data_IF_012772136840
#
_entry.id   IF_012772136840
#
_cell.length_a   1.000
_cell.length_b   1.000
_cell.length_c   1.000
_cell.angle_alpha   90.00
_cell.angle_beta   90.00
_cell.angle_gamma   90.00
#
_symmetry.space_group_name_H-M   'P 1'
#
loop_
_entity.id
_entity.type
_entity.pdbx_description
1 polymer ?
#
# COMPACT_ATOMS: atom_id res chain seq x y z
N UNK A 1 17.73 -13.05 -7.12
CA UNK A 1 16.66 -12.14 -6.38
C UNK A 1 17.07 -10.90 -7.86
N UNK A 2 18.83 -10.62 -7.85
CA UNK A 2 19.07 -9.81 -8.83
C UNK A 2 18.54 -9.93 -10.26
N UNK A 3 18.50 -10.89 -10.48
CA UNK A 3 17.90 -11.34 -12.38
C UNK A 3 16.60 -11.48 -12.58
N UNK A 4 15.61 -11.02 -11.46
CA UNK A 4 14.03 -11.16 -11.56
C UNK A 4 14.02 -9.29 -11.49
N UNK A 5 15.05 -8.95 -10.91
CA UNK A 5 14.77 -7.65 -11.01
C UNK A 5 15.18 -6.94 -11.88
N UNK A 6 16.16 -7.26 -12.89
CA UNK A 6 16.59 -6.92 -14.10
C UNK A 6 15.31 -7.53 -15.42
N UNK A 7 14.88 -8.42 -15.17
CA UNK A 7 14.01 -8.73 -15.86
C UNK A 7 12.26 -8.49 -15.67
N UNK A 8 12.16 -7.50 -14.10
CA UNK A 8 11.29 -6.89 -14.06
C UNK A 8 11.07 -5.25 -14.53
N UNK A 9 12.21 -4.41 -14.72
CA UNK A 9 13.30 -3.13 -14.72
C UNK A 9 12.96 -3.23 -16.83
N UNK A 10 13.60 -4.68 -17.09
CA UNK A 10 13.75 -4.61 -19.11
C UNK A 10 11.67 -4.45 -19.11
N UNK A 11 10.58 -5.03 -18.51
CA UNK A 11 9.66 -5.42 -19.09
C UNK A 11 9.09 -4.18 -18.37
N UNK A 12 9.18 -3.11 -17.49
CA UNK A 12 8.90 -2.09 -17.16
C UNK A 12 9.47 -1.01 -18.60
N UNK A 13 10.78 -1.05 -18.69
CA UNK A 13 11.33 0.08 -19.70
C UNK A 13 10.37 -0.64 -21.15
N UNK A 14 10.05 -1.41 -21.24
CA UNK A 14 9.45 -2.11 -22.44
C UNK A 14 8.00 -0.95 -22.65
N UNK A 15 7.40 -1.33 -21.28
CA UNK A 15 6.05 -0.73 -21.58
C UNK A 15 6.08 0.60 -21.24
N UNK A 16 7.05 1.46 -20.81
CA UNK A 16 7.32 2.44 -20.89
C UNK A 16 7.08 2.80 -22.35
N UNK A 17 8.21 2.20 -23.43
CA UNK A 17 8.93 2.78 -24.82
C UNK A 17 7.26 2.47 -25.35
N UNK A 18 6.37 0.93 -25.43
CA UNK A 18 4.97 1.25 -25.58
C UNK A 18 4.58 2.31 -25.82
N UNK A 19 3.90 2.32 -24.50
CA UNK A 19 3.19 3.81 -23.63
C UNK A 19 3.49 5.41 -24.65
N UNK A 20 5.03 5.19 -24.85
CA UNK A 20 5.16 6.62 -25.39
C UNK A 20 4.74 6.43 -27.03
N UNK A 21 5.02 5.33 -27.73
CA UNK A 21 5.14 5.22 -29.30
C UNK A 21 3.73 5.44 -29.59
N UNK A 22 2.70 4.00 -28.24
CA UNK A 22 1.41 4.85 -28.73
C UNK A 22 0.67 6.44 -28.60
N UNK A 23 1.27 6.76 -28.00
CA UNK A 23 1.08 7.99 -27.83
C UNK A 23 1.44 8.97 -29.25
N UNK A 24 2.95 8.94 -29.75
CA UNK A 24 2.96 9.42 -30.48
C UNK A 24 1.91 9.07 -31.64
N UNK A 25 1.61 7.99 -31.87
CA UNK A 25 1.10 7.57 -32.95
C UNK A 25 -0.58 7.49 -32.97
N UNK A 26 -1.03 8.88 -31.72
CA UNK A 26 -2.28 8.31 -31.55
C UNK A 26 -3.28 7.62 -31.20
N UNK A 27 -2.55 6.33 -31.16
CA UNK A 27 -3.88 5.17 -30.90
C UNK A 27 -3.53 5.22 -29.59
N UNK A 28 -2.93 6.25 -28.69
CA UNK A 28 -3.42 5.60 -27.08
C UNK A 28 -4.78 5.80 -26.41
N UNK A 29 -5.42 4.74 -26.16
CA UNK A 29 -6.94 4.77 -25.98
C UNK A 29 -6.60 3.64 -24.70
N UNK A 30 -8.01 3.82 -23.74
CA UNK A 30 -8.09 2.58 -23.13
C UNK A 30 -8.11 1.35 -23.31
N UNK A 31 -8.42 0.66 -24.52
CA UNK A 31 -7.92 -0.70 -24.66
C UNK A 31 -6.56 -0.79 -25.39
N UNK A 32 -6.02 -0.04 -25.90
CA UNK A 32 -4.34 -0.34 -26.19
C UNK A 32 -3.31 0.02 -25.07
N UNK A 33 -3.73 0.58 -23.79
CA UNK A 33 -3.52 0.79 -22.61
C UNK A 33 -3.32 -0.76 -22.31
N UNK A 34 -5.16 -0.98 -21.87
CA UNK A 34 -4.59 -2.20 -21.10
C UNK A 34 -3.81 -3.39 -21.75
N UNK A 35 -3.90 -3.71 -23.48
CA UNK A 35 -2.85 -4.24 -23.90
C UNK A 35 -1.55 -4.31 -23.48
N UNK A 36 -1.18 -2.81 -23.14
CA UNK A 36 -0.23 -2.96 -22.81
C UNK A 36 0.34 -3.01 -21.36
N UNK A 37 -0.28 -3.01 -20.84
CA UNK A 37 -0.45 -3.52 -19.35
C UNK A 37 -0.25 -5.08 -19.43
N UNK A 38 -0.84 -5.80 -20.54
CA UNK A 38 -0.96 -6.83 -20.37
C UNK A 38 0.11 -7.95 -20.65
N UNK A 39 1.40 -6.83 -21.55
CA UNK A 39 2.44 -7.93 -22.64
C UNK A 39 3.34 -8.30 -21.31
N UNK A 40 3.84 -6.97 -20.47
CA UNK A 40 4.83 -7.81 -19.53
C UNK A 40 4.87 -8.85 -18.56
N UNK A 41 3.52 -9.32 -18.11
CA UNK A 41 2.70 -10.88 -17.50
C UNK A 41 3.48 -11.96 -18.69
N UNK A 42 3.29 -11.84 -20.05
CA UNK A 42 3.19 -12.77 -20.79
C UNK A 42 4.99 -12.66 -21.14
N UNK A 43 5.34 -11.76 -21.43
CA UNK A 43 7.18 -11.80 -21.24
C UNK A 43 7.92 -12.32 -20.03
N UNK A 44 7.46 -12.03 -18.79
CA UNK A 44 8.18 -12.36 -17.89
C UNK A 44 7.71 -14.01 -17.49
N UNK A 45 6.76 -14.43 -18.33
CA UNK A 45 6.46 -16.16 -17.99
C UNK A 45 6.98 -16.59 -18.72
N UNK A 46 7.23 -16.19 -20.22
CA UNK A 46 8.10 -17.33 -21.46
C UNK A 46 9.38 -16.71 -20.96
N UNK A 47 10.12 -15.53 -20.10
CA UNK A 47 11.34 -15.52 -20.03
C UNK A 47 11.51 -16.90 -18.56
N UNK A 48 10.39 -16.52 -17.36
CA UNK A 48 10.64 -17.51 -16.47
C UNK A 48 10.77 -19.09 -16.97
N UNK A 49 9.98 -19.28 -17.94
CA UNK A 49 9.89 -20.68 -18.81
C UNK A 49 11.46 -21.44 -19.52
N UNK A 50 11.59 -20.28 -20.32
CA UNK A 50 13.14 -20.62 -20.90
C UNK A 50 14.35 -20.56 -19.71
N UNK A 51 14.03 -19.94 -18.93
CA UNK A 51 14.78 -19.75 -17.47
C UNK A 51 15.47 -20.88 -16.72
N UNK A 52 13.85 -21.10 -16.40
CA UNK A 52 13.80 -22.37 -15.41
C UNK A 52 14.81 -23.85 -15.93
N UNK A 53 14.95 -23.93 -17.17
CA UNK A 53 15.32 -25.46 -17.89
C UNK A 53 14.37 -26.88 -17.85
N UNK A 54 13.40 -26.13 -16.82
CA UNK A 54 12.91 -27.27 -16.73
C UNK A 54 11.78 -27.79 -17.86
N UNK A 55 11.51 -29.28 -18.58
CA UNK A 55 10.69 -29.30 -19.61
C UNK A 55 9.07 -28.98 -19.32
N UNK A 56 8.70 -28.20 -19.26
CA UNK A 56 7.26 -27.95 -19.39
C UNK A 56 6.14 -28.45 -20.39
N UNK A 57 5.53 -29.45 -19.84
CA UNK A 57 4.70 -30.39 -20.69
C UNK A 57 3.39 -29.05 -20.38
N UNK A 58 2.76 -28.27 -21.38
CA UNK A 58 0.90 -27.68 -21.34
C UNK A 58 0.11 -28.71 -20.73
N UNK A 59 -0.36 -28.58 -19.49
CA UNK A 59 -1.21 -29.60 -19.19
C UNK A 59 -2.27 -28.71 -18.00
N UNK A 60 -3.43 -28.73 -18.67
CA UNK A 60 -4.22 -28.17 -18.33
C UNK A 60 -5.61 -28.43 -16.96
N UNK A 61 -4.40 -28.14 -15.87
CA UNK A 61 -5.24 -29.14 -14.66
C UNK A 61 -6.53 -28.18 -14.31
N UNK A 62 -7.62 -28.90 -14.50
CA UNK A 62 -8.92 -27.71 -14.12
C UNK A 62 -8.88 -27.53 -12.48
N UNK A 63 -8.43 -28.40 -11.88
CA UNK A 63 -8.38 -28.40 -10.36
C UNK A 63 -7.54 -27.33 -9.83
N UNK A 64 -6.28 -27.36 -10.45
CA UNK A 64 -5.59 -26.61 -10.00
C UNK A 64 -5.76 -25.40 -10.77
N UNK A 65 -6.52 -24.66 -11.71
CA UNK A 65 -6.50 -23.32 -12.19
C UNK A 65 -8.10 -23.38 -11.66
N UNK A 66 -8.61 -23.71 -10.83
CA UNK A 66 -9.75 -23.36 -10.17
C UNK A 66 -9.55 -22.45 -8.53
N UNK A 67 -8.81 -23.63 -8.21
CA UNK A 67 -7.65 -22.90 -7.02
C UNK A 67 -6.79 -22.34 -6.76
N UNK A 68 -5.72 -21.77 -7.89
CA UNK A 68 -4.90 -20.34 -8.27
C UNK A 68 -6.45 -19.35 -8.71
N UNK A 69 -7.26 -19.73 -9.22
CA UNK A 69 -7.83 -18.45 -9.54
C UNK A 69 -8.79 -18.20 -8.80
N UNK A 70 -9.42 -18.93 -7.39
CA UNK A 70 -10.07 -18.49 -6.54
C UNK A 70 -8.64 -18.23 -5.25
N UNK A 71 -7.52 -18.17 -5.34
CA UNK A 71 -6.49 -17.30 -4.58
C UNK A 71 -6.61 -15.93 -5.48
N UNK A 72 -5.83 -15.77 -6.66
CA UNK A 72 -5.46 -14.61 -7.33
C UNK A 72 -7.12 -13.50 -6.91
N UNK A 73 -8.71 -14.00 -7.01
CA UNK A 73 -9.45 -13.18 -7.08
C UNK A 73 -9.75 -12.82 -6.06
N UNK A 74 -9.42 -13.59 -5.15
CA UNK A 74 -9.56 -13.02 -3.23
C UNK A 74 -8.71 -11.51 -2.90
N UNK A 75 -7.22 -12.12 -3.71
CA UNK A 75 -5.99 -11.17 -3.69
C UNK A 75 -6.34 -9.71 -4.63
N UNK A 76 -6.74 -9.82 -5.84
CA UNK A 76 -7.65 -8.77 -6.17
C UNK A 76 -8.73 -8.01 -6.00
N UNK A 77 -9.85 -8.51 -5.28
CA UNK A 77 -10.87 -8.06 -4.59
C UNK A 77 -10.56 -7.36 -3.38
N UNK A 78 -9.26 -8.16 -2.89
CA UNK A 78 -8.84 -7.35 -1.27
C UNK A 78 -7.94 -5.70 -2.23
N UNK A 79 -7.26 -5.79 -2.85
CA UNK A 79 -6.54 -4.86 -3.66
C UNK A 79 -8.05 -3.68 -4.39
N UNK A 80 -8.37 -4.40 -4.61
CA UNK A 80 -9.62 -3.65 -5.12
C UNK A 80 -10.38 -2.53 -4.25
N UNK A 81 -10.95 -3.19 -3.30
CA UNK A 81 -11.36 -2.55 -1.75
C UNK A 81 -10.42 -1.05 -1.30
N UNK A 82 -9.40 -1.81 -0.87
CA UNK A 82 -8.03 -0.76 -0.40
C UNK A 82 -7.74 -0.12 -1.61
N UNK A 83 -7.80 -0.27 -2.69
CA UNK A 83 -7.26 0.87 -3.64
C UNK A 83 -8.79 2.08 -3.99
N UNK A 84 -9.91 1.65 -3.80
CA UNK A 84 -11.29 2.32 -3.97
C UNK A 84 -11.08 3.37 -2.51
N UNK A 85 -10.73 2.46 -1.46
CA UNK A 85 -10.56 2.94 0.08
C UNK A 85 -9.72 4.40 -0.02
N UNK A 86 -8.37 4.44 -0.91
CA UNK A 86 -8.05 5.61 -1.19
C UNK A 86 -8.31 6.48 -1.99
N UNK A 87 -9.86 6.18 -2.84
CA UNK A 87 -10.11 6.95 -3.83
C UNK A 87 -11.58 7.31 -4.03
N UNK A 88 -12.34 6.80 -2.86
CA UNK A 88 -13.63 7.07 -3.17
C UNK A 88 -14.57 8.27 -2.56
N UNK A 89 -13.48 8.74 -1.48
CA UNK A 89 -13.52 10.17 -0.80
C UNK A 89 -13.77 11.50 -2.18
N UNK A 90 -12.84 11.22 -3.12
CA UNK A 90 -12.89 11.98 -4.09
C UNK A 90 -13.92 11.65 -4.86
N UNK A 91 -14.63 10.50 -5.67
CA UNK A 91 -15.91 10.11 -5.89
C UNK A 91 -16.81 11.31 -5.32
N UNK A 92 -16.89 11.26 -4.13
CA UNK A 92 -18.24 11.44 -3.17
C UNK A 92 -17.92 13.15 -2.92
N UNK A 93 -17.02 13.61 -3.54
CA UNK A 93 -16.88 15.46 -3.45
C UNK A 93 -17.23 15.32 -4.44
N UNK A 94 -16.72 14.49 -5.77
CA UNK A 94 -17.23 15.21 -6.66
C UNK A 94 -18.55 15.33 -6.93
N UNK A 95 -19.31 14.14 -6.61
CA UNK A 95 -20.50 14.44 -6.85
C UNK A 95 -21.93 15.28 -5.62
N UNK A 96 -21.05 15.35 -4.50
CA UNK A 96 -21.63 16.24 -3.64
C UNK A 96 -21.07 17.72 -3.75
N UNK A 97 -20.14 17.98 -3.24
CA UNK A 97 -19.11 19.23 -3.34
C UNK A 97 -18.72 20.04 -5.06
N UNK A 98 -18.77 19.12 -6.50
CA UNK A 98 -18.57 19.98 -7.23
C UNK A 98 -16.86 19.37 -7.94
N UNK A 99 -16.29 19.81 -8.89
CA UNK A 99 -15.10 19.95 -9.31
C UNK A 99 -13.95 21.13 -8.58
N UNK A 100 -14.44 21.72 -8.00
CA UNK A 100 -14.10 22.61 -7.61
C UNK A 100 -13.19 22.56 -6.16
N UNK A 101 -14.06 21.93 -4.90
CA UNK A 101 -13.45 21.70 -3.97
C UNK A 101 -13.19 20.25 -4.01
N UNK A 102 -12.73 19.37 -5.07
CA UNK A 102 -12.57 17.69 -5.54
C UNK A 102 -11.07 18.34 -6.11
N UNK A 103 -10.80 19.66 -6.77
CA UNK A 103 -9.63 20.28 -6.96
C UNK A 103 -8.72 20.60 -5.87
N UNK A 104 -9.08 20.88 -4.62
CA UNK A 104 -8.55 21.53 -3.69
C UNK A 104 -8.12 20.36 -2.58
N UNK A 105 -8.89 19.32 -2.59
CA UNK A 105 -9.11 18.17 -2.16
C UNK A 105 -7.74 17.55 -2.38
N UNK A 106 -8.03 17.38 -4.03
CA UNK A 106 -6.54 16.55 -4.79
C UNK A 106 -5.01 16.82 -3.97
N UNK A 107 -5.13 18.43 -3.83
CA UNK A 107 -3.59 18.36 -3.60
C UNK A 107 -3.36 17.82 -2.05
N UNK A 108 -4.25 18.00 -0.82
CA UNK A 108 -4.12 17.01 0.27
C UNK A 108 -4.05 15.73 -0.22
N UNK A 109 -4.80 15.05 -1.24
CA UNK A 109 -4.58 13.52 -1.23
C UNK A 109 -3.27 13.40 -2.08
N UNK A 110 -2.58 14.05 -2.66
CA UNK A 110 -1.70 13.93 -3.62
C UNK A 110 -0.06 14.17 -2.37
N UNK A 111 -0.28 15.04 -1.64
CA UNK A 111 0.43 15.11 -0.44
C UNK A 111 0.33 13.92 0.49
N UNK A 112 -1.13 13.81 1.06
CA UNK A 112 -0.90 12.58 1.42
C UNK A 112 -0.49 10.66 0.86
N UNK A 113 -0.67 11.03 -0.55
CA UNK A 113 0.23 9.58 -1.19
C UNK A 113 1.96 10.06 -0.90
N UNK A 114 2.73 11.24 -1.01
CA UNK A 114 4.15 11.44 -0.74
C UNK A 114 4.34 10.74 0.17
N UNK A 115 3.72 10.76 1.44
CA UNK A 115 3.84 10.13 3.15
C UNK A 115 3.59 8.49 2.88
N UNK A 116 2.70 8.43 2.33
CA UNK A 116 2.09 7.00 1.91
C UNK A 116 3.57 6.06 1.04
N UNK A 117 4.06 6.75 0.49
CA UNK A 117 5.63 5.93 -0.07
C UNK A 117 6.09 5.36 0.53
N UNK A 118 6.52 6.10 2.08
CA UNK A 118 7.46 5.19 3.14
C UNK A 118 6.79 3.79 3.73
N UNK A 119 5.81 3.61 4.14
CA UNK A 119 5.06 2.27 4.47
C UNK A 119 5.34 1.30 3.54
N UNK A 120 4.27 2.03 2.37
CA UNK A 120 4.61 1.20 0.90
C UNK A 120 5.86 0.65 0.46
N UNK A 121 6.75 1.61 0.45
CA UNK A 121 8.26 1.16 0.25
C UNK A 121 8.93 -0.19 1.21
N UNK A 122 8.14 0.01 2.46
CA UNK A 122 8.61 -1.11 3.59
C UNK A 122 7.73 -2.28 3.77
N UNK A 123 6.57 -2.30 3.27
CA UNK A 123 5.72 -3.12 3.08
C UNK A 123 6.14 -3.80 1.72
N UNK A 124 6.93 -3.55 0.75
CA UNK A 124 7.04 -4.13 -0.67
C UNK A 124 8.77 -5.22 -0.51
N UNK A 125 9.39 -4.29 0.71
CA UNK A 125 10.46 -4.90 0.94
C UNK A 125 10.13 -6.26 2.37
N UNK A 126 9.59 -6.22 2.88
CA UNK A 126 9.39 -7.03 3.95
C UNK A 126 8.79 -7.93 3.48
N UNK A 127 7.63 -7.92 2.33
CA UNK A 127 6.78 -8.85 1.70
C UNK A 127 7.80 -10.01 0.75
N UNK A 128 8.65 -8.88 0.21
CA UNK A 128 10.35 -9.89 -0.29
C UNK A 128 10.54 -10.75 0.60
N UNK A 129 11.07 -10.55 1.56
CA UNK A 129 12.04 -11.11 3.12
C UNK A 129 10.96 -12.05 3.44
N UNK A 130 9.87 -12.17 3.77
CA UNK A 130 9.22 -12.82 4.16
C UNK A 130 8.79 -14.39 3.44
N UNK A 131 8.51 -14.02 2.12
CA UNK A 131 8.60 -14.95 0.92
C UNK A 131 9.97 -16.00 1.07
N UNK A 132 10.73 -15.67 1.75
CA UNK A 132 12.32 -16.01 1.02
C UNK A 132 12.48 -16.87 2.47
N UNK A 133 11.98 -16.26 4.13
CA UNK A 133 12.05 -17.51 5.00
C UNK A 133 11.25 -18.20 5.05
N UNK A 134 11.86 -19.57 4.12
CA UNK A 134 11.15 -20.81 4.27
C UNK A 134 11.49 -21.56 5.22
N UNK A 135 12.61 -21.57 5.85
CA UNK A 135 12.74 -22.40 7.44
C UNK A 135 12.61 -22.03 8.86
N UNK A 136 12.21 -20.63 8.82
CA UNK A 136 12.06 -19.61 9.59
C UNK A 136 10.91 -19.86 10.55
N UNK A 137 10.79 -20.39 11.69
CA UNK A 137 9.53 -20.11 12.89
C UNK A 137 8.62 -19.20 12.24
N UNK A 138 7.80 -19.77 12.62
CA UNK A 138 6.38 -18.27 12.32
C UNK A 138 6.67 -17.29 13.59
N UNK A 139 7.24 -17.56 14.98
CA UNK A 139 7.49 -16.31 16.20
C UNK A 139 8.96 -15.61 15.41
N UNK A 140 10.03 -16.15 14.40
CA UNK A 140 10.87 -15.28 13.76
C UNK A 140 9.99 -14.61 12.57
N UNK A 141 9.12 -14.60 11.75
CA UNK A 141 8.74 -14.23 11.07
C UNK A 141 7.56 -12.98 11.95
N UNK A 142 6.77 -13.33 13.07
CA UNK A 142 5.94 -12.52 13.79
C UNK A 142 6.88 -11.26 13.87
N UNK A 143 8.09 -11.63 14.78
CA UNK A 143 9.23 -10.76 15.14
C UNK A 143 9.87 -9.62 14.28
N UNK A 144 10.23 -10.18 13.13
CA UNK A 144 10.35 -9.53 12.21
C UNK A 144 9.48 -8.38 11.54
N UNK A 145 8.01 -8.68 11.61
CA UNK A 145 7.28 -8.14 11.32
C UNK A 145 6.55 -6.99 12.28
N UNK A 146 6.64 -7.40 13.33
CA UNK A 146 6.43 -6.45 14.67
C UNK A 146 7.81 -5.56 14.30
N UNK A 147 8.85 -5.91 14.54
CA UNK A 147 10.05 -4.71 14.79
C UNK A 147 9.95 -4.13 13.40
N UNK A 148 9.22 -4.51 11.82
CA UNK A 148 9.20 -3.55 10.92
C UNK A 148 8.09 -2.71 11.04
N UNK A 149 6.75 -2.72 11.70
CA UNK A 149 5.98 -2.07 12.55
C UNK A 149 6.15 -1.12 13.03
N UNK A 150 6.90 -1.11 14.21
CA UNK A 150 7.47 -0.28 15.18
C UNK A 150 8.46 0.72 14.46
N UNK A 151 9.66 0.77 13.58
CA UNK A 151 10.56 0.81 12.60
C UNK A 151 9.83 2.22 11.94
N UNK A 152 8.93 1.84 11.28
CA UNK A 152 7.74 1.59 9.70
C UNK A 152 6.82 3.16 10.95
N UNK A 153 6.48 2.89 11.64
CA UNK A 153 5.18 3.35 12.50
C UNK A 153 6.23 5.05 12.86
N UNK A 154 7.27 4.55 13.53
CA UNK A 154 8.48 6.06 14.35
C UNK A 154 9.10 6.58 12.93
N UNK A 155 9.34 6.23 12.07
CA UNK A 155 9.62 6.86 10.72
C UNK A 155 8.68 7.54 10.11
N UNK A 156 7.54 6.63 10.16
CA UNK A 156 6.15 7.72 9.57
C UNK A 156 5.61 8.63 10.07
N UNK A 157 5.65 8.57 11.67
CA UNK A 157 5.73 9.73 12.97
C UNK A 157 6.39 11.14 12.52
N UNK A 158 7.82 10.92 12.55
CA UNK A 158 8.98 11.93 12.49
C UNK A 158 9.10 12.94 11.07
N UNK A 159 8.03 11.98 9.84
CA UNK A 159 8.12 12.55 8.58
C UNK A 159 6.50 13.08 8.56
N UNK A 160 5.62 12.78 8.96
CA UNK A 160 4.35 13.21 9.23
C UNK A 160 3.99 14.48 10.17
N UNK A 161 5.12 14.70 11.11
CA UNK A 161 5.46 15.68 12.03
C UNK A 161 6.03 16.75 10.76
N UNK A 162 7.33 16.59 10.41
CA UNK A 162 7.97 17.61 9.65
C UNK A 162 6.94 17.98 8.43
N UNK A 163 5.95 16.86 7.61
CA UNK A 163 5.15 17.31 7.13
C UNK A 163 4.02 18.57 7.32
N UNK A 164 3.10 17.83 8.23
CA UNK A 164 2.38 18.93 9.03
C UNK A 164 3.12 20.38 9.28
N UNK A 165 4.34 20.74 9.30
CA UNK A 165 5.16 21.38 9.38
C UNK A 165 5.05 22.56 8.30
N UNK A 166 5.43 21.62 7.51
CA UNK A 166 5.58 22.04 5.89
C UNK A 166 3.71 22.40 5.51
N UNK A 167 3.06 22.20 6.23
CA UNK A 167 1.60 22.59 5.26
C UNK A 167 1.47 24.31 5.06
N UNK A 168 1.86 25.20 5.74
CA UNK A 168 1.91 26.29 5.71
C UNK A 168 2.25 27.09 3.82
N UNK A 169 3.15 25.85 3.36
CA UNK A 169 3.56 26.34 2.26
C UNK A 169 2.40 25.86 1.40
N UNK A 170 1.65 25.17 1.15
CA UNK A 170 0.50 25.05 0.40
C UNK A 170 -0.12 26.14 -0.36
N UNK A 171 -0.38 27.07 -0.15
CA UNK A 171 -0.65 28.30 -0.50
C UNK A 171 0.36 29.11 -1.65
N UNK A 172 1.54 28.92 -1.31
CA UNK A 172 3.01 29.70 -1.94
C UNK A 172 3.10 28.51 -3.00
N UNK A 173 2.89 26.97 -2.90
CA UNK A 173 3.05 26.60 -4.22
C UNK A 173 2.34 26.49 -4.83
N UNK A 174 1.02 26.07 -4.69
CA UNK A 174 -0.19 25.92 -5.34
C UNK A 174 -1.15 27.24 -5.80
N UNK A 175 -0.81 28.42 -4.91
CA UNK A 175 -1.37 29.47 -4.97
C UNK A 175 -2.35 29.44 -3.88
N UNK A 176 -3.40 30.78 -3.89
CA UNK A 176 -4.26 30.96 -2.28
C UNK A 176 -5.43 30.35 -2.60
N UNK A 177 -5.71 30.42 -3.79
CA UNK A 177 -6.99 29.02 -4.20
C UNK A 177 -7.03 27.82 -3.04
N UNK A 178 -5.51 27.22 -3.21
CA UNK A 178 -5.58 25.92 -2.52
C UNK A 178 -5.55 26.02 -1.12
N UNK A 179 -5.53 26.91 -0.17
CA UNK A 179 -5.66 27.13 1.02
C UNK A 179 -6.35 26.38 1.87
N UNK A 180 -7.57 26.13 1.62
CA UNK A 180 -8.30 25.18 1.81
C UNK A 180 -7.74 23.64 2.04
N UNK A 181 -6.80 23.60 1.60
CA UNK A 181 -6.34 22.04 1.41
C UNK A 181 -5.57 21.93 2.55
N UNK A 182 -5.27 22.77 3.48
CA UNK A 182 -4.48 22.62 4.72
C UNK A 182 -4.62 21.65 5.53
N UNK A 183 -5.83 22.17 5.80
CA UNK A 183 -6.50 21.50 7.13
C UNK A 183 -6.45 19.73 6.94
N UNK A 184 -7.76 19.87 5.40
CA UNK A 184 -7.37 17.97 5.13
C UNK A 184 -6.25 17.63 4.92
N UNK A 185 -4.84 18.21 4.80
CA UNK A 185 -3.27 17.44 4.49
C UNK A 185 -3.59 17.23 5.90
N UNK A 186 -3.36 17.90 7.10
CA UNK A 186 -2.92 17.62 8.37
C UNK A 186 -3.99 16.19 8.32
N UNK A 187 -5.14 16.14 8.42
CA UNK A 187 -6.17 15.34 8.98
C UNK A 187 -5.69 13.77 8.62
N UNK A 188 -5.49 13.85 6.83
CA UNK A 188 -4.32 12.82 6.43
C UNK A 188 -3.09 12.23 6.46
N UNK A 189 -2.97 13.32 6.90
CA UNK A 189 -1.22 12.24 7.50
C UNK A 189 -1.50 12.12 8.73
N UNK A 190 -2.66 12.39 9.84
CA UNK A 190 -2.40 11.29 11.17
C UNK A 190 -3.21 10.34 11.10
N UNK A 191 -4.04 9.95 9.85
CA UNK A 191 -4.58 8.64 9.61
C UNK A 191 -3.51 7.80 8.96
N UNK A 192 -2.55 8.08 8.28
CA UNK A 192 -1.44 7.58 7.32
C UNK A 192 -0.74 6.83 8.21
N UNK A 193 -0.30 7.14 9.32
CA UNK A 193 0.51 6.92 10.75
C UNK A 193 -0.10 5.53 10.87
N UNK A 194 -1.24 5.66 11.40
CA UNK A 194 -2.09 4.11 11.39
C UNK A 194 -2.39 3.39 10.13
N UNK A 195 -2.94 3.72 9.38
CA UNK A 195 -2.41 3.07 7.92
C UNK A 195 -0.92 1.96 7.61
N UNK A 196 -0.01 2.72 8.50
CA UNK A 196 1.66 2.18 8.05
C UNK A 196 1.56 0.94 8.82
N UNK A 197 0.80 0.72 10.12
CA UNK A 197 0.92 -0.50 10.78
C UNK A 197 -0.01 -1.63 9.89
N UNK A 198 -1.08 -1.14 9.26
CA UNK A 198 -2.12 -1.67 8.59
C UNK A 198 -1.41 -2.71 7.14
N UNK A 199 -0.40 -1.56 6.80
CA UNK A 199 0.20 -1.92 5.43
C UNK A 199 1.66 -3.41 5.71
N UNK A 200 2.34 -2.94 6.55
CA UNK A 200 3.12 -4.27 7.19
C UNK A 200 2.69 -5.31 7.59
N UNK A 201 1.80 -5.39 8.50
CA UNK A 201 0.57 -6.26 8.48
C UNK A 201 0.27 -6.90 7.73
N UNK A 202 -0.46 -6.15 6.87
CA UNK A 202 -0.63 -7.18 5.50
C UNK A 202 0.44 -7.69 4.81
N UNK A 203 1.26 -7.31 4.73
CA UNK A 203 2.54 -8.11 4.00
C UNK A 203 2.56 -9.69 4.74
N UNK A 204 2.23 -10.17 6.24
CA UNK A 204 2.66 -11.08 7.23
C UNK A 204 1.19 -11.80 6.40
N UNK A 205 0.37 -11.60 6.37
CA UNK A 205 -1.11 -12.54 6.10
C UNK A 205 -0.87 -12.88 4.47
N UNK A 206 -0.17 -11.72 3.38
CA UNK A 206 -0.44 -12.26 2.24
C UNK A 206 1.01 -13.19 2.30
N UNK A 207 1.95 -13.15 2.33
CA UNK A 207 3.42 -14.15 2.74
C UNK A 207 3.03 -15.48 3.28
N UNK A 208 1.79 -15.56 4.42
CA UNK A 208 1.30 -16.81 5.02
C UNK A 208 0.19 -17.78 4.41
N UNK A 209 -0.09 -16.78 3.05
CA UNK A 209 -1.22 -17.60 2.25
C UNK A 209 -2.57 -17.35 2.86
N UNK A 210 -2.83 -16.54 3.77
CA UNK A 210 -3.96 -16.26 3.95
C UNK A 210 -4.97 -14.70 3.25
N UNK A 211 -5.06 -14.49 1.83
CA UNK A 211 -5.27 -13.33 1.69
C UNK A 211 -7.08 -13.35 1.83
N UNK A 212 -7.69 -14.27 2.58
CA UNK A 212 -9.30 -14.16 2.43
C UNK A 212 -9.27 -13.05 4.05
N UNK A 213 -8.10 -13.23 5.22
CA UNK A 213 -7.92 -12.37 6.05
C UNK A 213 -7.73 -10.61 5.44
N UNK A 214 -6.98 -10.60 4.57
CA UNK A 214 -6.72 -9.31 3.63
C UNK A 214 -8.08 -8.60 3.17
N UNK A 215 -8.51 -9.64 2.57
CA UNK A 215 -10.01 -9.50 1.63
C UNK A 215 -10.95 -8.79 2.47
N UNK A 216 -11.52 -9.84 4.19
CA UNK A 216 -12.21 -8.93 5.30
C UNK A 216 -11.72 -7.79 5.21
N UNK A 217 -10.57 -7.74 5.89
CA UNK A 217 -10.26 -6.24 6.53
C UNK A 217 -10.64 -5.29 5.43
N UNK A 218 -9.95 -5.43 4.29
CA UNK A 218 -10.06 -4.26 3.16
C UNK A 218 -11.07 -4.14 2.85
N UNK A 219 -12.45 -5.11 2.27
CA UNK A 219 -13.84 -4.70 2.44
C UNK A 219 -14.52 -3.86 3.67
N UNK A 220 -14.20 -4.15 5.26
CA UNK A 220 -14.64 -3.81 6.14
C UNK A 220 -14.04 -2.38 6.49
N UNK A 221 -12.85 -1.91 5.98
CA UNK A 221 -12.30 -0.82 6.10
C UNK A 221 -12.99 0.44 4.96
N UNK A 222 -13.39 -0.57 3.36
CA UNK A 222 -13.47 0.32 2.43
C UNK A 222 -15.39 0.55 2.72
N UNK A 223 -16.15 0.00 3.67
CA UNK A 223 -17.52 -0.29 4.12
C UNK A 223 -18.14 1.00 5.51
N UNK A 224 -16.88 0.85 6.05
CA UNK A 224 -16.56 1.93 6.60
C UNK A 224 -16.35 3.28 6.75
N UNK A 225 -15.56 3.77 5.06
CA UNK A 225 -15.11 4.84 4.64
C UNK A 225 -16.44 5.09 4.22
N UNK A 226 -17.05 4.09 3.25
CA UNK A 226 -18.30 4.92 2.04
C UNK A 226 -19.00 5.43 3.28
N UNK A 227 -19.93 4.75 4.24
CA UNK A 227 -20.76 5.39 5.53
C UNK A 227 -20.08 6.57 6.20
N UNK A 228 -18.95 6.76 6.78
CA UNK A 228 -18.41 8.23 6.75
C UNK A 228 -18.61 9.44 5.95
N UNK A 229 -18.09 9.08 4.60
CA UNK A 229 -18.04 9.86 3.67
C UNK A 229 -19.34 10.46 3.18
N UNK A 230 -20.57 9.89 3.12
CA UNK A 230 -21.69 9.80 3.20
C UNK A 230 -22.43 10.73 4.23
N UNK A 231 -22.03 10.82 5.46
CA UNK A 231 -22.19 11.37 6.65
C UNK A 231 -21.74 12.94 6.97
N UNK A 232 -20.16 12.63 6.68
CA UNK A 232 -19.23 13.78 7.06
C UNK A 232 -19.07 14.78 5.73
N UNK A 233 -19.32 14.38 5.02
CA UNK A 233 -19.06 15.48 3.90
C UNK A 233 -20.30 16.64 3.67
N UNK A 234 -21.47 16.22 3.65
CA UNK A 234 -22.61 17.43 4.01
C UNK A 234 -22.44 17.74 4.67
N UNK A 235 -21.86 17.79 6.41
CA UNK A 235 -21.76 18.18 7.50
C UNK A 235 -20.28 19.01 7.31
N UNK A 236 -19.02 18.80 7.28
CA UNK A 236 -17.87 19.60 6.93
C UNK A 236 -17.43 19.41 5.70
N UNK A 237 -17.96 18.85 4.67
CA UNK A 237 -17.11 19.07 3.01
C UNK A 237 -16.09 18.40 2.94
N UNK A 238 -14.82 18.92 2.51
CA UNK A 238 -13.84 18.22 2.27
C UNK A 238 -12.79 17.54 3.53
N UNK A 239 -13.19 18.48 4.65
CA UNK A 239 -12.37 18.35 5.88
C UNK A 239 -13.02 16.71 6.58
N UNK A 240 -14.44 16.60 6.20
CA UNK A 240 -15.27 15.46 6.37
C UNK A 240 -14.71 13.96 5.70
N UNK A 241 -14.53 14.26 3.84
CA UNK A 241 -13.73 13.27 3.13
C UNK A 241 -12.36 12.74 3.87
N UNK A 242 -11.60 13.60 4.47
CA UNK A 242 -10.25 13.59 5.57
C UNK A 242 -10.53 12.82 6.65
N UNK A 243 -11.49 12.90 7.26
CA UNK A 243 -11.83 12.43 8.72
C UNK A 243 -12.12 11.06 8.43
N UNK A 244 -13.31 10.80 7.68
CA UNK A 244 -13.90 9.52 6.93
C UNK A 244 -12.55 8.53 6.15
N UNK A 245 -11.49 9.12 6.10
CA UNK A 245 -10.57 8.15 4.90
C UNK A 245 -9.47 7.93 6.62
N UNK A 246 -9.45 9.43 7.83
CA UNK A 246 -8.54 8.73 8.70
C UNK A 246 -9.02 7.98 9.52
N UNK A 247 -10.20 7.37 9.65
CA UNK A 247 -10.75 7.24 10.38
C UNK A 247 -10.69 5.53 10.15
N UNK A 248 -11.00 5.53 8.93
CA UNK A 248 -10.76 3.98 7.56
C UNK A 248 -8.93 3.74 8.03
N UNK A 249 -8.30 5.07 8.01
CA UNK A 249 -6.98 4.27 8.22
C UNK A 249 -6.65 3.45 9.57
N UNK A 250 -7.26 4.67 10.29
CA UNK A 250 -7.08 4.14 11.99
C UNK A 250 -7.80 2.56 12.11
N UNK A 251 -8.88 2.27 11.22
CA UNK A 251 -9.89 0.99 11.62
C UNK A 251 -8.86 -0.15 10.94
N UNK A 252 -8.40 0.44 9.76
CA UNK A 252 -7.32 -0.63 8.62
C UNK A 252 -6.05 -1.37 9.96
N UNK A 253 -5.37 -0.24 10.48
CA UNK A 253 -4.52 -0.43 11.55
C UNK A 253 -4.79 -0.91 12.87
N UNK A 254 -5.92 -0.63 13.11
CA UNK A 254 -6.23 -1.44 14.49
C UNK A 254 -6.87 -2.48 14.79
N UNK A 255 -7.28 -3.35 13.14
CA UNK A 255 -8.22 -4.38 12.89
C UNK A 255 -7.12 -5.14 12.50
N UNK A 256 -6.01 -5.07 12.40
CA UNK A 256 -4.52 -5.79 12.23
C UNK A 256 -3.75 -6.04 13.10
N UNK A 257 -3.65 -5.58 14.27
CA UNK A 257 -3.11 -5.17 15.45
C UNK A 257 -4.03 -6.09 16.00
N UNK A 258 -5.66 -6.12 16.22
CA UNK A 258 -6.53 -6.83 16.98
C UNK A 258 -5.89 -8.53 16.37
N UNK A 259 -6.22 -8.72 15.35
CA UNK A 259 -5.88 -10.06 14.27
C UNK A 259 -4.49 -10.72 14.73
N UNK A 260 -3.13 -9.68 14.44
CA UNK A 260 -1.85 -10.47 14.49
C UNK A 260 -1.67 -10.65 16.14
N UNK A 261 -2.37 -9.85 17.25
CA UNK A 261 -1.79 -10.34 18.46
C UNK A 261 -2.41 -11.76 18.91
N UNK A 262 -4.07 -11.66 18.20
CA UNK A 262 -5.02 -13.09 18.57
C UNK A 262 -4.51 -14.31 17.60
N UNK A 263 -3.70 -13.70 16.98
CA UNK A 263 -2.62 -15.25 16.12
C UNK A 263 -1.74 -15.18 16.55
N UNK A 264 -0.94 -14.70 16.57
CA UNK A 264 0.43 -15.06 17.56
C UNK A 264 1.12 -14.51 18.94
N UNK A 265 0.07 -14.66 19.62
CA UNK A 265 0.08 -14.36 21.03
C UNK A 265 0.90 -13.13 21.68
N UNK A 266 0.97 -12.40 20.50
CA UNK A 266 2.41 -11.13 21.06
C UNK A 266 1.32 -10.47 21.70
N UNK A 267 2.34 -9.66 22.94
CA UNK A 267 1.73 -8.59 23.39
C UNK A 267 1.72 -7.12 23.13
N UNK A 268 0.46 -6.22 23.34
CA UNK A 268 0.48 -4.98 22.72
C UNK A 268 1.84 -3.93 22.95
N UNK A 269 2.53 -4.40 23.82
CA UNK A 269 3.23 -3.52 24.50
C UNK A 269 5.00 -4.37 23.32
N UNK A 270 4.82 -5.49 23.07
CA UNK A 270 5.98 -6.07 22.02
C UNK A 270 5.78 -5.19 20.47
N UNK A 271 4.39 -4.74 20.59
CA UNK A 271 4.03 -4.21 19.02
C UNK A 271 4.74 -2.92 19.07
N UNK A 272 4.98 -2.14 20.41
CA UNK A 272 4.85 -0.60 20.23
C UNK A 272 6.23 -0.30 21.30
N UNK A 273 6.75 -1.13 22.16
CA UNK A 273 7.80 -0.95 22.46
C UNK A 273 8.85 -0.84 22.59
N UNK A 274 10.20 -0.41 22.36
CA UNK A 274 11.69 -0.90 22.15
C UNK A 274 11.58 -1.95 22.61
N UNK A 275 12.26 -3.34 22.59
CA UNK A 275 12.89 -4.09 23.65
C UNK A 275 14.22 -3.87 23.42
N UNK A 276 14.84 -4.80 24.42
CA UNK A 276 16.43 -4.69 24.26
C UNK A 276 16.88 -5.22 23.03
N UNK A 277 15.90 -6.08 22.59
CA UNK A 277 16.62 -6.81 21.41
C UNK A 277 16.74 -5.61 20.02
N UNK A 278 15.55 -4.73 20.34
CA UNK A 278 15.37 -3.35 19.20
C UNK A 278 16.92 -2.67 19.47
N UNK A 279 17.53 -2.68 20.33
CA UNK A 279 18.60 -1.76 20.51
C UNK A 279 19.98 -2.59 19.68
N UNK A 280 19.84 -3.90 19.87
CA UNK A 280 20.77 -4.55 19.23
C UNK A 280 20.65 -4.83 17.60
N UNK A 281 19.42 -4.88 17.37
CA UNK A 281 19.25 -4.64 15.52
C UNK A 281 19.46 -2.54 14.88
N UNK A 282 19.20 -2.08 16.27
CA UNK A 282 20.07 -0.68 15.28
C UNK A 282 21.31 -0.77 15.66
N UNK A 283 21.82 -1.72 16.46
CA UNK A 283 23.48 -1.29 16.23
C UNK A 283 24.07 -2.31 15.54
N UNK A 284 23.50 -3.58 15.34
CA UNK A 284 23.81 -3.83 14.23
C UNK A 284 23.44 -3.17 12.56
N UNK A 285 22.27 -2.81 12.61
CA UNK A 285 22.24 -1.56 11.42
C UNK A 285 23.48 -0.56 11.12
N UNK A 286 23.67 0.59 12.24
CA UNK A 286 24.49 1.21 12.58
C UNK A 286 26.20 0.13 11.70
N UNK A 287 26.20 -0.85 12.80
CA UNK A 287 27.64 -1.96 12.17
C UNK A 287 27.70 -1.76 11.04
N UNK A 288 26.27 -1.95 10.10
CA UNK A 288 26.74 -2.19 8.38
C UNK A 288 26.73 -1.09 7.40
N UNK A 289 25.93 0.03 7.99
CA UNK A 289 26.32 1.09 7.48
C UNK A 289 27.79 2.53 7.61
N UNK A 290 28.41 1.63 8.94
CA UNK A 290 29.81 2.24 9.13
C UNK A 290 31.00 1.86 8.31
N UNK A 291 30.69 0.16 8.20
CA UNK A 291 31.40 -0.49 7.57
C UNK A 291 31.33 -0.59 6.07
N UNK A 292 30.59 0.54 5.46
CA UNK A 292 31.18 0.58 4.24
C UNK A 292 31.25 1.76 3.86
#
# INVERSE_FOLDING_TARGET
>A
MIEVNKITLASNIIKIALTIILWLAELLNIYTYLLVLSLPVIFNSILLMRKSKQKYKFEINKVLMSKEFKFGINIYLATLFIFMNYKIDQFFIKFMLGTSELGVYSVSVSLAELLFLIPGSVASAILGRLYNMKNDTPEERARLTSNTIKVTFYVTFLIMIIGILCTPIIPVLYGKQYMGAIVPTIILFVGILFASIGKISSSYFQSSGEPKVHLYITFSVFAINIVFNAVLIPLVGINGAAIASSISYFAYGIIYVIIFIRKEKFTFEGLFLFSDSDKEMIRQVKRRVLKR
#
